data_IF_193867263238
#
_entry.id   IF_193867263238
#
_cell.length_a   1.000
_cell.length_b   1.000
_cell.length_c   1.000
_cell.angle_alpha   90.00
_cell.angle_beta   90.00
_cell.angle_gamma   90.00
#
_symmetry.space_group_name_H-M   'P 1'
#
loop_
_entity.id
_entity.type
_entity.pdbx_description
1 polymer ?
#
# COMPACT_ATOMS: atom_id res chain seq x y z
N UNK A 1 17.04 -8.83 -11.89
CA UNK A 1 16.48 -7.20 -12.17
C UNK A 1 15.50 -7.14 -10.88
N UNK A 2 15.74 -6.08 -9.98
CA UNK A 2 14.42 -5.50 -9.12
C UNK A 2 13.21 -4.40 -9.25
N UNK A 3 12.31 -4.75 -9.75
CA UNK A 3 10.91 -3.85 -9.49
C UNK A 3 10.29 -3.46 -8.37
N UNK A 4 10.65 -4.33 -7.49
CA UNK A 4 10.08 -3.68 -6.42
C UNK A 4 11.26 -3.84 -5.34
N UNK A 5 11.61 -2.52 -4.69
CA UNK A 5 13.19 -2.76 -4.07
C UNK A 5 12.81 -2.42 -3.06
N UNK A 6 11.45 -2.22 -2.21
CA UNK A 6 11.12 -2.57 -1.02
C UNK A 6 11.65 -4.21 -0.61
N UNK A 7 11.41 -4.54 -1.13
CA UNK A 7 11.41 -6.11 -0.55
C UNK A 7 12.90 -6.74 -0.50
N UNK A 8 13.59 -5.90 -1.54
CA UNK A 8 14.96 -6.58 -1.24
C UNK A 8 16.27 -5.75 -0.58
N UNK A 9 15.47 -3.98 -0.16
CA UNK A 9 16.65 -3.16 0.46
C UNK A 9 15.90 -3.83 1.65
N UNK A 10 14.82 -4.25 2.24
CA UNK A 10 14.35 -4.17 3.78
C UNK A 10 15.33 -4.92 4.17
N UNK A 11 15.12 -6.07 4.07
CA UNK A 11 15.82 -7.88 4.78
C UNK A 11 17.47 -6.88 4.86
N UNK A 12 18.37 -6.34 3.92
CA UNK A 12 19.58 -5.61 3.52
C UNK A 12 19.75 -4.68 4.74
N UNK A 13 19.13 -3.72 4.74
CA UNK A 13 19.07 -3.17 5.94
C UNK A 13 18.98 -3.39 7.41
N UNK A 14 18.55 -4.82 7.32
CA UNK A 14 18.40 -5.43 9.16
C UNK A 14 19.63 -5.81 9.68
N UNK A 15 20.77 -6.10 8.70
CA UNK A 15 21.69 -6.86 9.18
C UNK A 15 22.54 -5.66 8.87
N UNK A 16 22.40 -4.67 8.56
CA UNK A 16 23.47 -3.40 8.22
C UNK A 16 24.21 -3.00 9.31
N UNK A 17 25.48 -2.68 9.36
CA UNK A 17 26.88 -2.16 10.06
C UNK A 17 26.86 -0.43 9.74
N UNK A 18 26.59 -0.43 8.16
CA UNK A 18 26.46 1.05 8.04
C UNK A 18 25.33 0.99 6.61
N UNK A 19 25.23 1.96 6.28
CA UNK A 19 24.62 2.60 4.94
C UNK A 19 25.19 3.75 4.50
N UNK A 20 24.73 3.72 3.25
CA UNK A 20 25.69 4.61 2.05
C UNK A 20 24.67 4.85 1.21
N UNK A 21 24.01 6.26 0.94
CA UNK A 21 22.42 6.25 0.71
C UNK A 21 22.75 7.81 -0.37
N UNK A 22 23.06 7.79 -1.71
CA UNK A 22 23.27 8.47 -2.39
C UNK A 22 21.60 8.84 -3.45
N UNK A 23 20.88 9.61 -3.09
CA UNK A 23 19.47 9.31 -3.76
C UNK A 23 18.94 11.45 -4.10
N UNK A 24 18.70 11.38 -5.19
CA UNK A 24 18.09 12.48 -5.81
C UNK A 24 16.95 13.11 -5.39
N UNK A 25 15.79 12.35 -4.68
CA UNK A 25 14.44 13.00 -3.98
C UNK A 25 14.83 12.00 -2.65
N UNK A 26 14.35 12.28 -1.44
CA UNK A 26 13.72 11.97 -0.34
C UNK A 26 12.73 12.12 -0.02
N UNK A 27 11.99 11.26 0.27
CA UNK A 27 10.99 11.46 1.23
C UNK A 27 10.29 10.95 2.70
N UNK A 28 9.54 11.55 3.36
CA UNK A 28 9.08 10.68 4.34
C UNK A 28 9.10 9.97 4.69
N UNK A 29 8.22 9.48 3.72
CA UNK A 29 7.55 7.60 3.68
C UNK A 29 9.02 6.54 3.24
N UNK A 30 9.88 7.37 2.65
CA UNK A 30 10.95 6.45 2.00
C UNK A 30 12.20 6.75 3.44
N UNK A 31 12.42 7.58 3.92
CA UNK A 31 12.95 7.78 5.12
C UNK A 31 12.30 6.64 6.20
N UNK A 32 11.10 6.80 6.67
CA UNK A 32 10.46 6.00 7.13
C UNK A 32 10.05 4.42 7.24
N UNK A 33 10.62 4.19 5.81
CA UNK A 33 11.10 2.90 5.46
C UNK A 33 12.38 2.26 6.15
N UNK A 34 13.67 3.05 5.69
CA UNK A 34 14.93 2.56 6.12
C UNK A 34 15.18 2.94 7.87
N UNK A 35 14.41 3.55 8.94
CA UNK A 35 14.49 3.97 9.67
C UNK A 35 13.60 2.74 10.44
N UNK A 36 12.85 2.33 10.15
CA UNK A 36 12.15 1.47 10.32
C UNK A 36 12.53 -0.32 10.00
N UNK A 37 14.10 -0.46 9.05
CA UNK A 37 14.40 -2.02 8.70
C UNK A 37 15.24 -1.71 9.37
N UNK A 38 16.77 -0.73 9.72
CA UNK A 38 17.88 -0.27 9.82
C UNK A 38 17.94 -1.18 11.43
N UNK A 39 18.97 -1.43 11.75
CA UNK A 39 19.54 -1.54 13.32
C UNK A 39 19.74 -0.44 14.10
N UNK A 40 19.55 -0.53 15.26
CA UNK A 40 19.57 0.79 16.21
C UNK A 40 20.99 1.19 16.21
N UNK A 41 22.45 0.55 16.22
CA UNK A 41 23.71 0.40 16.05
C UNK A 41 24.02 1.04 14.78
N UNK A 42 23.29 1.10 13.90
CA UNK A 42 23.67 1.47 12.17
C UNK A 42 24.08 2.78 11.77
N UNK A 43 25.22 3.06 11.31
CA UNK A 43 25.64 4.23 10.88
C UNK A 43 24.75 4.75 9.47
N UNK A 44 24.63 5.65 9.41
CA UNK A 44 23.58 6.24 8.12
C UNK A 44 24.22 7.35 7.65
N UNK A 45 24.76 7.18 6.56
CA UNK A 45 25.18 8.39 5.59
C UNK A 45 24.63 8.24 4.35
N UNK A 46 24.03 9.90 4.53
CA UNK A 46 23.30 10.38 3.33
C UNK A 46 24.08 11.23 2.21
N UNK A 47 23.76 11.56 0.75
CA UNK A 47 24.11 12.60 0.33
C UNK A 47 22.60 13.13 -0.61
N UNK A 48 22.39 14.16 -0.41
CA UNK A 48 20.79 14.38 -1.20
C UNK A 48 21.41 15.34 -2.49
N UNK A 49 20.19 15.32 -3.45
CA UNK A 49 20.17 16.39 -4.42
C UNK A 49 19.17 17.41 -3.94
N UNK A 50 19.08 18.48 -4.40
CA UNK A 50 17.89 19.72 -4.14
C UNK A 50 17.23 19.79 -5.31
N UNK A 51 17.85 19.39 -6.56
CA UNK A 51 17.01 19.36 -7.96
C UNK A 51 15.74 19.00 -8.04
N UNK A 52 14.95 18.34 -7.62
CA UNK A 52 14.28 17.42 -7.62
C UNK A 52 13.02 17.92 -6.47
N UNK A 53 13.87 19.18 -5.84
CA UNK A 53 12.26 19.70 -4.84
C UNK A 53 12.09 19.20 -3.69
N UNK A 54 13.05 18.52 -2.80
CA UNK A 54 13.14 17.96 -1.81
C UNK A 54 12.40 18.53 -0.87
N UNK A 55 11.74 18.44 0.33
CA UNK A 55 10.27 18.74 0.73
C UNK A 55 11.46 19.60 2.03
N UNK A 56 11.58 21.11 2.45
CA UNK A 56 12.06 21.27 3.46
C UNK A 56 11.87 21.30 5.19
N UNK A 57 10.93 20.33 5.39
CA UNK A 57 10.34 19.49 6.73
C UNK A 57 11.15 18.26 6.48
N UNK A 58 11.92 17.59 5.54
CA UNK A 58 12.56 16.41 5.32
C UNK A 58 14.01 16.80 5.84
N UNK A 59 14.56 17.23 4.96
CA UNK A 59 15.75 18.71 5.70
C UNK A 59 16.37 18.77 6.37
N UNK A 60 14.92 19.28 7.31
CA UNK A 60 14.67 19.43 8.86
C UNK A 60 14.87 18.23 9.25
N UNK A 61 14.28 17.42 9.38
CA UNK A 61 14.15 16.06 9.67
C UNK A 61 15.51 14.94 10.01
N UNK A 62 16.43 15.56 8.86
CA UNK A 62 17.70 14.70 8.43
C UNK A 62 18.37 15.51 9.33
N UNK A 63 18.43 16.67 9.47
CA UNK A 63 19.68 17.73 10.37
C UNK A 63 18.78 17.26 11.67
N UNK A 64 17.96 16.94 12.56
CA UNK A 64 17.61 16.89 13.72
C UNK A 64 18.11 15.86 13.88
N UNK A 65 18.11 14.60 13.01
CA UNK A 65 18.56 12.81 13.40
C UNK A 65 20.04 13.41 13.07
N UNK A 66 20.77 13.77 12.35
CA UNK A 66 21.91 14.09 12.30
C UNK A 66 22.97 14.67 14.12
N UNK A 67 22.04 14.84 14.97
CA UNK A 67 22.50 15.04 16.62
C UNK A 67 22.69 13.83 16.99
N UNK A 68 21.98 12.82 16.81
CA UNK A 68 22.85 11.23 17.22
C UNK A 68 23.76 10.84 16.84
N UNK A 69 24.71 11.73 16.46
CA UNK A 69 25.95 11.10 15.86
C UNK A 69 25.94 9.86 15.06
N UNK A 70 25.11 9.03 14.94
CA UNK A 70 25.20 8.03 13.68
C UNK A 70 24.40 8.36 12.24
N UNK A 71 23.65 9.30 12.91
CA UNK A 71 23.42 9.65 11.18
C UNK A 71 23.86 10.56 10.34
N UNK A 72 24.91 10.92 9.46
CA UNK A 72 25.32 12.11 8.86
C UNK A 72 24.57 12.31 7.49
N UNK A 73 24.04 13.67 7.38
CA UNK A 73 23.37 14.55 6.20
C UNK A 73 24.00 15.12 5.24
N UNK A 74 24.49 15.03 4.29
CA UNK A 74 25.44 16.17 3.29
C UNK A 74 23.95 16.51 1.79
N UNK A 75 24.82 17.48 1.82
CA UNK A 75 23.65 18.50 0.01
C UNK A 75 25.07 18.28 -1.02
N UNK A 76 24.75 17.52 -2.40
CA UNK A 76 25.06 17.78 -2.74
C UNK A 76 25.01 18.99 -3.94
N UNK A 77 25.78 19.53 -4.05
CA UNK A 77 25.40 20.60 -5.64
C UNK A 77 26.15 20.64 -6.71
N UNK A 78 25.89 19.51 -7.98
CA UNK A 78 26.94 19.53 -8.91
C UNK A 78 27.09 20.66 -9.64
N UNK A 79 28.02 20.78 -11.16
CA UNK A 79 27.52 21.63 -11.66
C UNK A 79 26.40 21.02 -12.53
N UNK A 80 25.87 19.80 -13.00
CA UNK A 80 24.91 18.94 -13.35
C UNK A 80 23.99 18.97 -12.13
N UNK A 81 22.57 18.34 -12.66
CA UNK A 81 21.55 17.81 -11.99
C UNK A 81 22.04 16.50 -11.42
N UNK A 82 22.00 16.36 -10.00
CA UNK A 82 22.40 15.34 -8.83
C UNK A 82 21.20 14.42 -9.20
N UNK A 83 21.05 13.73 -10.03
CA UNK A 83 20.23 12.36 -10.11
C UNK A 83 20.79 10.70 -9.81
N UNK A 84 22.00 10.72 -8.83
CA UNK A 84 22.12 9.27 -8.22
C UNK A 84 20.92 8.63 -7.45
N UNK A 85 20.85 7.41 -7.62
CA UNK A 85 20.22 6.59 -6.86
C UNK A 85 20.78 5.33 -6.45
N UNK A 86 21.48 5.24 -4.86
CA UNK A 86 22.27 4.54 -5.39
C UNK A 86 22.22 4.24 -3.51
N UNK A 87 22.05 2.72 -3.36
CA UNK A 87 22.02 2.41 -1.98
C UNK A 87 22.85 1.25 -1.65
N UNK A 88 23.89 1.98 -1.08
CA UNK A 88 25.23 0.86 -0.69
C UNK A 88 25.15 0.36 0.88
N UNK A 89 25.39 -0.55 1.11
CA UNK A 89 24.66 -1.15 2.43
C UNK A 89 26.02 -2.29 2.91
N UNK A 90 26.40 -1.72 3.88
CA UNK A 90 27.82 -2.62 4.98
C UNK A 90 27.12 -3.28 5.85
N UNK A 91 27.16 -4.72 5.08
CA UNK A 91 26.84 -5.92 6.54
C UNK A 91 27.67 -6.18 7.32
N UNK A 92 27.07 -6.65 8.69
CA UNK A 92 27.65 -6.90 9.84
C UNK A 92 28.69 -7.92 9.88
N UNK A 93 28.81 -8.74 8.89
CA UNK A 93 29.94 -9.30 8.22
C UNK A 93 31.35 -8.55 7.08
N UNK A 94 30.94 -7.87 7.70
CA UNK A 94 31.90 -6.44 6.39
C UNK A 94 31.75 -6.72 4.98
N UNK A 95 30.97 -8.02 4.23
CA UNK A 95 30.38 -7.93 3.20
C UNK A 95 29.67 -6.14 2.95
N UNK A 96 29.72 -5.86 0.97
CA UNK A 96 28.55 -4.81 0.73
C UNK A 96 27.64 -5.27 -0.05
N UNK A 97 26.63 -4.52 -0.18
CA UNK A 97 25.52 -4.99 -1.30
C UNK A 97 25.53 -3.71 -1.46
N UNK A 98 24.89 -3.47 -3.11
CA UNK A 98 24.97 -2.42 -3.78
C UNK A 98 23.53 -2.24 -4.17
N UNK A 99 22.05 -1.24 -4.12
CA UNK A 99 21.06 -1.33 -5.50
C UNK A 99 21.55 0.01 -6.07
N UNK A 100 21.40 -0.12 -7.25
CA UNK A 100 21.38 1.00 -8.12
C UNK A 100 20.34 0.63 -9.31
N UNK A 101 19.41 2.17 -9.23
CA UNK A 101 18.60 1.70 -10.32
C UNK A 101 18.09 3.20 -10.83
N UNK A 102 16.74 3.21 -11.09
CA UNK A 102 16.05 4.16 -11.06
C UNK A 102 15.11 4.81 -9.63
N UNK A 103 15.01 3.99 -8.53
CA UNK A 103 14.72 4.07 -8.13
C UNK A 103 14.85 4.96 -6.73
N UNK A 104 13.87 6.36 -6.58
CA UNK A 104 14.05 7.29 -5.90
C UNK A 104 13.95 6.75 -4.25
N UNK A 105 14.22 7.15 -2.73
CA UNK A 105 14.20 7.26 -1.70
C UNK A 105 12.64 7.80 -0.98
N UNK A 106 12.30 7.36 -1.77
CA UNK A 106 10.32 7.82 -1.53
C UNK A 106 9.30 6.14 -1.69
N UNK A 107 8.35 6.82 -1.57
CA UNK A 107 7.05 5.62 -1.76
C UNK A 107 7.20 5.05 -2.97
N UNK A 108 7.07 5.81 -3.93
CA UNK A 108 7.21 5.68 -5.63
C UNK A 108 8.48 4.93 -6.22
N UNK A 109 9.28 4.95 -5.70
CA UNK A 109 10.51 5.05 -6.03
C UNK A 109 10.91 3.21 -5.34
N UNK A 110 10.69 3.29 -4.37
CA UNK A 110 10.71 2.29 -3.41
C UNK A 110 9.73 0.81 -4.05
N UNK A 111 7.95 0.92 -4.16
CA UNK A 111 7.34 -0.01 -4.19
C UNK A 111 6.42 0.33 -5.37
N UNK A 112 6.18 1.24 -5.55
CA UNK A 112 4.89 2.00 -6.55
C UNK A 112 5.14 2.53 -7.93
N UNK A 113 5.86 2.59 -7.99
CA UNK A 113 7.03 3.38 -9.66
C UNK A 113 7.20 2.03 -10.77
N UNK A 114 6.79 2.17 -11.74
CA UNK A 114 7.79 1.08 -12.61
C UNK A 114 9.18 1.46 -12.99
N UNK A 115 10.15 0.55 -11.90
CA UNK A 115 11.37 0.97 -11.51
C UNK A 115 12.31 -0.05 -11.92
N UNK A 116 13.34 0.25 -12.40
CA UNK A 116 14.66 -0.95 -12.67
C UNK A 116 15.51 -0.43 -11.07
N UNK A 117 16.16 -1.64 -10.86
CA UNK A 117 16.99 -1.57 -9.97
C UNK A 117 17.89 -2.59 -10.11
N UNK A 118 19.61 -3.37 -9.88
CA UNK A 118 20.01 -4.10 -9.78
C UNK A 118 20.78 -4.35 -8.60
N UNK A 119 20.75 -5.27 -7.97
CA UNK A 119 21.41 -5.62 -7.18
C UNK A 119 22.80 -6.18 -7.51
N UNK A 120 24.20 -5.43 -6.68
CA UNK A 120 25.80 -6.27 -6.83
C UNK A 120 26.02 -6.31 -5.41
N UNK A 121 26.59 -7.62 -5.13
CA UNK A 121 27.20 -8.51 -4.42
C UNK A 121 28.35 -8.59 -4.40
N UNK A 122 29.54 -8.33 -6.26
CA UNK A 122 30.51 -8.47 -6.48
C UNK A 122 31.38 -7.62 -5.30
N UNK A 123 32.12 -7.92 -4.38
CA UNK A 123 32.82 -6.86 -3.37
C UNK A 123 33.88 -5.72 -4.13
N UNK A 124 34.56 -6.21 -5.47
CA UNK A 124 35.07 -5.50 -5.90
C UNK A 124 34.19 -3.81 -6.77
N UNK A 125 33.44 -4.51 -7.56
CA UNK A 125 32.48 -3.27 -7.94
C UNK A 125 31.74 -3.03 -6.38
N UNK A 126 31.35 -3.10 -5.19
CA UNK A 126 30.89 -2.18 -3.89
C UNK A 126 31.98 -1.13 -3.57
N UNK A 127 33.31 -1.77 -4.17
CA UNK A 127 34.58 -1.19 -3.66
C UNK A 127 34.79 0.02 -4.40
N UNK A 128 34.67 0.54 -5.62
CA UNK A 128 34.20 1.17 -6.62
C UNK A 128 33.71 1.95 -6.42
N UNK A 129 31.89 1.48 -6.42
CA UNK A 129 30.75 2.47 -5.43
C UNK A 129 31.15 2.89 -4.64
N UNK A 130 31.79 2.54 -3.53
CA UNK A 130 32.12 2.92 -1.91
C UNK A 130 32.91 4.12 -2.53
N UNK A 131 34.03 3.80 -3.20
CA UNK A 131 35.05 5.22 -3.77
C UNK A 131 34.08 6.48 -4.46
N UNK A 132 33.49 6.02 -5.26
CA UNK A 132 32.73 6.91 -6.11
C UNK A 132 31.40 7.69 -4.62
N UNK A 133 30.99 7.40 -3.91
CA UNK A 133 30.10 7.77 -2.70
C UNK A 133 31.09 8.55 -1.77
N UNK A 134 32.21 8.12 -1.70
CA UNK A 134 33.23 8.55 -0.39
C UNK A 134 33.65 10.23 -1.34
N UNK A 135 34.06 10.00 -2.56
CA UNK A 135 34.57 11.05 -3.32
C UNK A 135 33.52 12.62 -3.40
N UNK A 136 32.16 11.84 -3.93
CA UNK A 136 31.23 12.45 -3.30
C UNK A 136 30.63 13.25 -2.49
N UNK A 137 30.35 12.44 -1.22
CA UNK A 137 30.61 13.08 0.11
C UNK A 137 31.45 13.81 0.63
N UNK A 138 32.65 13.42 0.18
CA UNK A 138 33.56 14.58 0.32
C UNK A 138 33.71 16.11 -0.48
N UNK A 139 33.18 15.83 -1.47
CA UNK A 139 33.07 17.34 -2.18
C UNK A 139 31.54 17.71 -2.25
N UNK A 140 30.77 17.30 -0.88
CA UNK A 140 29.48 17.33 -0.83
C UNK A 140 29.33 18.30 0.64
N UNK A 141 28.37 19.34 0.45
CA UNK A 141 28.48 20.47 1.65
C UNK A 141 27.58 20.34 2.42
N UNK A 142 28.14 20.74 3.97
CA UNK A 142 26.99 20.13 5.06
C UNK A 142 25.81 20.68 5.13
N UNK A 143 24.82 19.73 5.29
CA UNK A 143 23.35 20.26 5.52
C UNK A 143 23.39 21.18 7.08
N UNK A 144 23.13 22.60 7.23
CA UNK A 144 22.49 22.96 8.17
C UNK A 144 21.38 23.77 7.75
N UNK A 145 21.21 24.98 9.26
CA UNK A 145 19.83 25.46 9.38
C UNK A 145 19.55 26.88 8.62
N UNK A 146 20.48 27.27 8.31
CA UNK A 146 21.01 28.71 7.18
C UNK A 146 20.50 28.28 5.56
N UNK A 147 21.29 27.14 5.10
CA UNK A 147 20.74 26.37 3.94
C UNK A 147 19.52 25.53 3.70
N UNK A 148 18.73 25.09 4.80
CA UNK A 148 17.41 24.41 4.96
C UNK A 148 16.31 26.17 4.99
N UNK A 149 16.94 27.00 5.51
CA UNK A 149 15.88 28.69 5.58
C UNK A 149 16.26 29.02 4.18
N UNK A 150 17.11 29.27 2.93
CA UNK A 150 17.59 29.95 2.19
C UNK A 150 16.87 28.93 0.89
N UNK A 151 16.46 27.49 1.44
CA UNK A 151 16.00 26.49 0.55
C UNK A 151 14.80 26.97 0.13
N UNK A 152 14.27 26.91 1.77
CA UNK A 152 12.73 27.38 1.63
C UNK A 152 11.89 28.54 1.35
N UNK A 153 12.73 29.43 1.31
CA UNK A 153 12.41 30.55 0.58
C UNK A 153 11.92 30.52 -1.06
N UNK A 154 12.85 29.33 -1.81
CA UNK A 154 12.53 29.22 -3.00
C UNK A 154 11.47 28.17 -3.44
N UNK A 155 11.59 27.14 -2.65
CA UNK A 155 10.84 26.06 -2.44
C UNK A 155 9.14 25.98 -3.19
N UNK A 156 8.49 27.01 -2.34
CA UNK A 156 7.06 27.13 -2.97
C UNK A 156 7.19 27.63 -4.67
N UNK A 157 7.88 28.47 -4.67
CA UNK A 157 7.86 28.66 -6.25
C UNK A 157 7.95 27.76 -7.34
N UNK A 158 8.87 26.79 -6.64
CA UNK A 158 9.49 25.61 -7.35
C UNK A 158 8.42 24.66 -7.65
N UNK A 159 7.87 24.32 -6.25
CA UNK A 159 6.53 23.35 -6.03
C UNK A 159 5.28 23.77 -7.44
N UNK A 160 5.05 25.21 -7.34
CA UNK A 160 4.05 25.63 -8.02
C UNK A 160 4.05 25.74 -9.24
N UNK A 161 5.71 25.47 -9.63
CA UNK A 161 5.86 25.49 -11.31
C UNK A 161 5.85 23.80 -11.70
N UNK A 162 6.34 23.08 -10.54
CA UNK A 162 6.24 21.54 -10.49
C UNK A 162 4.96 20.82 -11.12
N UNK A 163 3.86 21.82 -10.29
CA UNK A 163 2.44 21.17 -10.18
C UNK A 163 2.08 21.76 -11.51
N UNK A 164 2.15 22.86 -12.02
CA UNK A 164 1.47 23.30 -13.09
C UNK A 164 2.29 22.75 -14.89
N UNK A 165 3.90 22.25 -14.19
CA UNK A 165 4.28 21.36 -15.26
C UNK A 165 3.46 19.84 -15.15
N UNK A 166 2.99 19.64 -13.93
CA UNK A 166 3.08 18.36 -14.06
C UNK A 166 1.21 17.97 -14.46
N UNK A 167 0.65 18.94 -14.38
CA UNK A 167 -1.12 19.52 -14.84
C UNK A 167 -0.64 19.18 -16.33
N UNK A 168 0.14 20.00 -17.37
CA UNK A 168 0.11 19.95 -18.52
C UNK A 168 1.11 18.76 -19.14
N UNK A 169 1.57 18.23 -18.30
CA UNK A 169 2.33 16.33 -18.78
C UNK A 169 0.89 15.77 -18.79
N UNK A 170 0.33 15.87 -17.72
CA UNK A 170 -1.08 14.84 -17.11
C UNK A 170 -1.81 14.86 -18.04
N UNK A 171 -2.09 16.25 -18.78
CA UNK A 171 -3.04 16.68 -20.22
C UNK A 171 -2.55 16.26 -21.75
N UNK A 172 -1.35 16.26 -21.65
CA UNK A 172 -0.56 15.49 -22.97
C UNK A 172 -0.19 14.13 -22.55
N UNK A 173 -0.18 13.24 -21.36
CA UNK A 173 -0.73 12.08 -21.74
C UNK A 173 -1.81 11.51 -21.87
N UNK A 174 -3.13 12.25 -20.97
CA UNK A 174 -3.83 11.87 -21.39
C UNK A 174 -4.64 12.05 -23.56
N UNK A 175 -4.00 12.68 -23.45
CA UNK A 175 -4.22 12.24 -25.41
C UNK A 175 -3.34 12.10 -26.20
N UNK A 176 -2.08 10.81 -25.19
CA UNK A 176 -1.34 10.15 -26.45
C UNK A 176 -2.20 8.63 -26.13
N UNK A 177 -1.71 7.82 -27.40
CA UNK A 177 -2.21 6.56 -27.37
C UNK A 177 -1.35 5.72 -26.36
N UNK A 178 -1.77 4.94 -25.36
CA UNK A 178 -1.45 3.98 -24.84
C UNK A 178 -0.15 3.35 -25.29
N UNK A 179 0.82 3.79 -25.14
CA UNK A 179 2.45 2.50 -25.74
C UNK A 179 2.11 1.54 -24.46
N UNK A 180 2.21 0.31 -25.81
CA UNK A 180 2.05 -0.99 -25.02
C UNK A 180 2.51 -1.20 -23.64
N UNK A 181 1.52 -2.05 -22.90
CA UNK A 181 2.33 -2.03 -21.31
C UNK A 181 2.91 -2.83 -21.41
N UNK A 182 4.44 -2.87 -20.59
CA UNK A 182 5.45 -3.80 -20.29
C UNK A 182 4.20 -4.38 -19.43
N UNK A 183 3.98 -5.74 -20.37
CA UNK A 183 3.37 -6.87 -19.65
C UNK A 183 3.53 -7.34 -18.14
N UNK A 184 2.96 -6.87 -17.04
CA UNK A 184 3.04 -7.82 -16.54
C UNK A 184 2.30 -8.85 -16.51
N UNK A 185 2.60 -10.38 -16.57
CA UNK A 185 2.37 -11.44 -17.02
C UNK A 185 1.04 -11.98 -16.20
N UNK A 186 -0.26 -11.08 -16.27
CA UNK A 186 -1.28 -11.92 -15.59
C UNK A 186 -2.06 -12.69 -16.69
N UNK A 187 -1.46 -13.46 -17.57
CA UNK A 187 -2.41 -14.59 -18.26
C UNK A 187 -2.55 -15.87 -17.33
N UNK A 188 -1.74 -15.96 -16.32
CA UNK A 188 -2.12 -17.18 -15.49
C UNK A 188 -3.16 -16.70 -14.10
N UNK A 189 -3.43 -14.76 -13.82
CA UNK A 189 -4.40 -14.76 -12.90
C UNK A 189 -5.77 -14.70 -13.26
N UNK A 190 -6.52 -15.02 -12.22
CA UNK A 190 -8.22 -14.78 -12.30
C UNK A 190 -8.89 -13.63 -12.63
N UNK A 191 -7.80 -12.61 -12.16
CA UNK A 191 -8.21 -11.20 -12.95
C UNK A 191 -6.56 -11.03 -13.77
N UNK A 192 -7.16 -10.47 -15.00
CA UNK A 192 -5.81 -10.67 -16.02
C UNK A 192 -5.75 -8.50 -16.22
N UNK A 193 -5.29 -8.68 -16.72
CA UNK A 193 -4.63 -6.64 -16.73
C UNK A 193 -5.96 -6.22 -16.92
N UNK A 194 -6.83 -6.53 -18.15
CA UNK A 194 -8.21 -5.82 -18.34
C UNK A 194 -9.14 -5.60 -17.26
N UNK A 195 -8.73 -6.06 -16.47
CA UNK A 195 -9.92 -5.99 -15.01
C UNK A 195 -9.53 -5.20 -14.27
N UNK A 196 -7.81 -5.25 -14.34
CA UNK A 196 -7.49 -3.98 -13.58
C UNK A 196 -7.56 -2.36 -14.17
N UNK A 197 -7.28 -3.03 -15.76
CA UNK A 197 -7.95 -1.53 -16.63
C UNK A 197 -8.95 -0.96 -16.22
N UNK A 198 -9.70 -1.57 -16.03
CA UNK A 198 -11.54 -1.32 -16.83
C UNK A 198 -11.53 -0.27 -15.20
N UNK A 199 -11.33 -0.10 -14.20
CA UNK A 199 -10.93 0.73 -12.71
C UNK A 199 -9.68 1.61 -12.95
N UNK A 200 -9.40 1.71 -13.49
CA UNK A 200 -7.65 2.49 -13.76
C UNK A 200 -8.47 4.21 -14.06
N UNK A 201 -7.74 5.04 -13.40
CA UNK A 201 -7.66 6.55 -13.80
C UNK A 201 -8.37 6.87 -15.61
N UNK A 202 -8.26 6.13 -16.03
CA UNK A 202 -8.57 6.60 -17.21
C UNK A 202 -9.92 5.96 -17.91
N UNK A 203 -10.70 4.92 -16.70
CA UNK A 203 -11.99 4.60 -16.97
C UNK A 203 -12.75 4.90 -15.68
N UNK A 204 -12.14 5.22 -14.81
CA UNK A 204 -12.98 5.75 -13.53
C UNK A 204 -14.27 6.51 -13.62
N UNK A 205 -14.08 7.92 -14.32
CA UNK A 205 -14.98 8.48 -14.52
C UNK A 205 -15.80 8.44 -16.31
N UNK A 206 -15.13 7.33 -17.04
CA UNK A 206 -15.90 6.86 -18.27
C UNK A 206 -17.12 6.80 -18.33
N UNK A 207 -18.41 6.71 -19.14
CA UNK A 207 -19.69 6.41 -19.01
C UNK A 207 -19.91 6.12 -20.41
N UNK A 208 -18.98 5.59 -21.27
CA UNK A 208 -18.91 5.64 -22.61
C UNK A 208 -19.42 4.04 -22.61
N UNK A 209 -20.02 3.58 -23.68
CA UNK A 209 -20.04 2.41 -24.07
C UNK A 209 -19.35 0.57 -23.71
N UNK A 210 -17.82 1.62 -24.65
CA UNK A 210 -16.78 0.58 -24.19
C UNK A 210 -16.02 0.71 -22.64
N UNK A 211 -16.48 1.85 -21.64
CA UNK A 211 -16.01 1.67 -20.22
C UNK A 211 -16.85 1.09 -19.60
N UNK A 212 -18.36 0.71 -19.94
CA UNK A 212 -19.68 -0.30 -19.66
C UNK A 212 -18.87 -1.64 -19.72
N UNK A 213 -18.64 -1.59 -20.76
CA UNK A 213 -18.84 -3.18 -21.78
C UNK A 213 -17.05 -3.82 -20.78
N UNK A 214 -16.04 -3.15 -20.69
CA UNK A 214 -15.09 -3.08 -19.96
C UNK A 214 -15.30 -3.69 -18.28
N UNK A 215 -15.90 -2.82 -17.38
CA UNK A 215 -16.46 -3.47 -16.67
C UNK A 215 -17.63 -4.54 -16.01
N UNK A 216 -18.54 -4.40 -17.12
CA UNK A 216 -19.52 -5.71 -17.15
C UNK A 216 -18.67 -6.58 -17.69
N UNK A 217 -17.33 -7.42 -17.99
CA UNK A 217 -16.58 -7.88 -18.47
C UNK A 217 -16.08 -8.83 -17.18
N UNK A 218 -15.38 -7.67 -16.27
CA UNK A 218 -15.31 -7.62 -14.73
C UNK A 218 -16.46 -8.37 -13.97
N UNK A 219 -17.58 -7.83 -13.90
CA UNK A 219 -18.73 -7.90 -13.29
C UNK A 219 -18.79 -9.58 -13.54
N UNK A 220 -19.10 -10.33 -15.12
CA UNK A 220 -19.39 -11.61 -15.45
C UNK A 220 -18.30 -12.18 -14.57
N UNK A 221 -16.56 -11.99 -14.75
CA UNK A 221 -15.96 -12.84 -13.84
C UNK A 221 -16.27 -12.79 -12.34
N UNK A 222 -16.37 -11.87 -11.84
CA UNK A 222 -17.02 -11.93 -9.89
C UNK A 222 -18.53 -12.90 -9.99
N UNK A 223 -19.29 -12.85 -10.92
CA UNK A 223 -20.54 -13.91 -10.83
C UNK A 223 -19.82 -15.10 -11.34
N UNK A 224 -19.14 -15.38 -12.27
CA UNK A 224 -18.74 -16.57 -12.16
C UNK A 224 -18.14 -17.08 -11.00
N UNK A 225 -17.40 -16.19 -10.27
CA UNK A 225 -16.44 -16.71 -8.87
C UNK A 225 -17.88 -16.96 -7.86
N UNK A 226 -18.32 -16.11 -7.88
CA UNK A 226 -19.89 -16.16 -7.15
C UNK A 226 -19.98 -17.57 -6.93
N UNK A 227 -20.92 -18.47 -8.15
CA UNK A 227 -20.86 -19.60 -8.61
C UNK A 227 -19.92 -20.73 -8.01
N UNK A 228 -18.70 -20.73 -8.33
CA UNK A 228 -17.80 -21.31 -7.58
C UNK A 228 -17.93 -21.40 -6.44
N UNK A 229 -17.53 -20.16 -5.67
CA UNK A 229 -17.52 -20.35 -3.70
C UNK A 229 -18.86 -20.41 -2.90
N UNK A 230 -20.18 -20.26 -3.52
CA UNK A 230 -21.04 -19.77 -2.68
C UNK A 230 -21.69 -20.95 -2.21
N UNK A 231 -21.81 -22.29 -3.53
CA UNK A 231 -22.08 -23.22 -3.33
C UNK A 231 -21.26 -24.38 -2.26
N UNK A 232 -20.44 -24.01 -1.47
CA UNK A 232 -18.75 -24.14 -0.67
C UNK A 232 -18.59 -23.87 0.76
N UNK A 233 -20.35 -22.77 0.15
CA UNK A 233 -19.74 -21.75 2.18
C UNK A 233 -20.28 -22.65 3.25
N UNK A 234 -20.81 -23.93 3.03
CA UNK A 234 -21.62 -24.80 4.04
C UNK A 234 -20.10 -25.87 4.58
N UNK A 235 -19.06 -25.60 3.72
CA UNK A 235 -17.62 -26.79 3.25
C UNK A 235 -16.78 -26.28 4.57
N UNK A 236 -16.96 -24.43 4.71
CA UNK A 236 -16.03 -23.58 5.30
C UNK A 236 -16.99 -23.04 6.39
N UNK A 237 -17.88 -24.10 6.87
CA UNK A 237 -18.66 -22.84 7.61
C UNK A 237 -19.59 -21.63 7.77
N UNK A 238 -19.18 -21.09 6.79
CA UNK A 238 -20.04 -19.76 6.69
C UNK A 238 -21.55 -19.65 6.14
N UNK A 239 -22.47 -20.79 6.67
CA UNK A 239 -24.04 -20.99 6.10
C UNK A 239 -24.80 -20.35 6.62
N UNK A 240 -24.03 -18.85 7.61
CA UNK A 240 -25.22 -17.70 8.03
C UNK A 240 -24.83 -16.61 6.89
N UNK A 241 -24.10 -16.99 6.21
CA UNK A 241 -23.56 -15.39 4.89
C UNK A 241 -24.83 -16.09 3.61
N UNK A 242 -25.37 -14.93 3.31
CA UNK A 242 -25.85 -14.43 1.83
C UNK A 242 -25.73 -13.76 1.34
N UNK A 243 -25.87 -14.22 -0.26
CA UNK A 243 -25.57 -13.10 -1.30
C UNK A 243 -26.59 -12.29 -1.30
N UNK A 244 -26.69 -11.12 -2.18
CA UNK A 244 -27.79 -10.15 -2.20
C UNK A 244 -29.28 -10.99 -2.91
N UNK A 245 -30.59 -10.81 -2.43
CA UNK A 245 -31.90 -11.43 -2.98
C UNK A 245 -31.67 -10.85 -4.66
N UNK A 246 -31.48 -9.94 -4.72
CA UNK A 246 -31.60 -9.32 -6.32
C UNK A 246 -30.15 -9.69 -6.98
N UNK A 247 -30.20 -10.56 -8.08
CA UNK A 247 -28.91 -11.31 -8.74
C UNK A 247 -28.20 -10.09 -8.81
N UNK A 248 -28.89 -9.01 -9.63
CA UNK A 248 -27.80 -7.85 -10.26
C UNK A 248 -27.10 -6.65 -9.27
N UNK A 249 -27.61 -7.79 -8.17
CA UNK A 249 -26.82 -6.48 -6.67
C UNK A 249 -25.65 -7.78 -5.80
N UNK A 250 -25.58 -8.91 -6.08
CA UNK A 250 -24.88 -9.81 -6.02
C UNK A 250 -23.36 -9.26 -5.62
N UNK A 251 -23.00 -8.48 -7.30
CA UNK A 251 -21.91 -7.98 -7.33
C UNK A 251 -22.39 -6.36 -7.96
N UNK A 252 -21.00 -5.49 -7.55
CA UNK A 252 -21.58 -4.00 -7.54
C UNK A 252 -21.94 -3.68 -9.08
N UNK A 253 -22.58 -2.35 -9.47
CA UNK A 253 -22.88 -1.73 -10.56
C UNK A 253 -21.65 -1.33 -11.39
N UNK A 254 -21.71 -2.34 -12.81
CA UNK A 254 -20.55 -1.87 -13.94
C UNK A 254 -20.91 -0.70 -14.55
N UNK A 255 -21.70 0.19 -13.99
CA UNK A 255 -22.38 1.01 -14.90
C UNK A 255 -22.54 2.53 -13.77
N UNK A 256 -22.25 3.63 -14.05
CA UNK A 256 -22.44 4.54 -13.45
C UNK A 256 -23.88 4.89 -13.39
N UNK A 257 -24.44 5.30 -12.16
CA UNK A 257 -25.83 5.06 -12.10
C UNK A 257 -26.37 6.49 -11.09
N UNK A 258 -27.73 6.97 -10.70
CA UNK A 258 -27.66 8.06 -10.29
C UNK A 258 -27.14 8.03 -8.64
N UNK A 259 -27.31 6.39 -8.34
CA UNK A 259 -26.83 6.08 -7.07
C UNK A 259 -25.49 5.57 -7.14
N UNK A 260 -24.78 5.82 -7.93
CA UNK A 260 -23.29 5.37 -7.63
C UNK A 260 -22.12 6.77 -7.35
N UNK A 261 -21.26 6.51 -6.96
CA UNK A 261 -20.12 7.60 -6.37
C UNK A 261 -19.79 7.56 -8.50
N UNK A 262 -19.57 8.99 -8.35
CA UNK A 262 -19.00 10.11 -10.13
C UNK A 262 -17.71 9.38 -10.47
N UNK A 263 -16.70 8.49 -9.81
CA UNK A 263 -16.01 7.22 -10.18
C UNK A 263 -16.56 6.37 -9.71
N UNK A 264 -16.15 4.97 -10.78
CA UNK A 264 -16.42 4.08 -10.60
C UNK A 264 -14.78 3.53 -10.93
N UNK A 265 -14.05 3.80 -9.45
CA UNK A 265 -12.32 2.97 -9.16
C UNK A 265 -12.24 1.76 -8.49
N UNK A 266 -13.51 1.18 -8.18
CA UNK A 266 -13.00 -0.21 -7.64
C UNK A 266 -15.05 -1.26 -8.21
N UNK A 267 -14.97 -2.83 -8.20
CA UNK A 267 -15.86 -3.25 -8.33
C UNK A 267 -15.54 -4.29 -6.82
N UNK A 268 -16.60 -5.43 -6.28
CA UNK A 268 -16.75 -5.93 -5.31
C UNK A 268 -17.98 -6.79 -5.39
N UNK A 269 -17.93 -7.95 -4.82
CA UNK A 269 -18.70 -8.88 -4.42
C UNK A 269 -18.79 -9.44 -3.27
N UNK A 270 -19.99 -9.42 -2.48
CA UNK A 270 -19.88 -9.33 -1.18
C UNK A 270 -20.64 -9.72 -0.53
N UNK A 271 -21.37 -10.71 0.43
CA UNK A 271 -22.29 -11.61 1.64
C UNK A 271 -22.46 -11.37 3.37
N UNK A 272 -23.43 -11.40 3.55
CA UNK A 272 -23.91 -11.12 4.85
C UNK A 272 -25.57 -11.69 5.35
N UNK A 273 -25.38 -11.57 6.87
CA UNK A 273 -26.66 -12.09 6.99
C UNK A 273 -27.68 -11.42 6.85
N UNK A 274 -28.07 -10.66 6.38
CA UNK A 274 -28.98 -9.65 6.12
C UNK A 274 -29.98 -10.54 4.73
N UNK A 275 -30.84 -11.40 4.58
CA UNK A 275 -31.37 -11.60 3.30
C UNK A 275 -32.07 -10.31 2.61
N UNK A 276 -30.84 -9.90 1.84
CA UNK A 276 -31.51 -8.70 0.88
C UNK A 276 -31.20 -7.70 1.20
N UNK A 277 -30.89 -6.81 2.35
CA UNK A 277 -30.41 -5.72 3.11
C UNK A 277 -29.16 -5.45 3.34
N UNK A 278 -27.72 -5.94 2.51
CA UNK A 278 -26.27 -6.24 3.25
C UNK A 278 -25.76 -4.97 3.25
N UNK A 279 -26.45 -3.71 2.74
CA UNK A 279 -25.93 -2.60 2.87
C UNK A 279 -25.75 -2.17 4.68
N UNK A 280 -26.83 -2.41 5.23
CA UNK A 280 -27.07 -2.28 6.79
C UNK A 280 -26.49 -3.23 7.50
N UNK A 281 -26.20 -4.03 7.23
CA UNK A 281 -25.25 -5.29 8.03
C UNK A 281 -23.71 -5.07 7.55
N UNK A 282 -22.99 -5.55 8.59
CA UNK A 282 -21.68 -6.38 8.95
C UNK A 282 -21.64 -6.99 7.21
N UNK A 283 -20.00 -7.24 6.55
CA UNK A 283 -20.25 -8.11 5.04
C UNK A 283 -19.10 -8.24 4.98
N UNK A 284 -18.66 -9.78 4.51
CA UNK A 284 -17.39 -10.05 4.16
C UNK A 284 -17.52 -9.81 2.43
N UNK A 285 -16.74 -9.15 1.75
CA UNK A 285 -16.21 -9.02 0.55
C UNK A 285 -14.82 -8.95 -0.30
N UNK A 286 -14.91 -9.41 -1.41
CA UNK A 286 -13.95 -9.34 -2.37
C UNK A 286 -14.03 -8.29 -3.26
N UNK A 287 -12.95 -7.12 -2.99
CA UNK A 287 -13.19 -5.90 -3.84
C UNK A 287 -11.57 -5.92 -4.85
N UNK A 288 -12.01 -5.16 -6.29
CA UNK A 288 -10.84 -5.34 -7.10
C UNK A 288 -10.64 -3.63 -7.11
N UNK A 289 -9.79 -3.47 -6.81
CA UNK A 289 -9.44 -1.86 -6.92
C UNK A 289 -7.86 -1.55 -7.14
N UNK A 290 -7.58 -0.75 -8.05
CA UNK A 290 -6.56 -0.10 -8.67
C UNK A 290 -5.15 -0.93 -9.31
N UNK A 291 -4.38 -1.97 -8.53
CA UNK A 291 -3.60 -2.96 -8.96
C UNK A 291 -3.96 -4.00 -7.64
N UNK A 292 -4.80 -4.01 -6.75
CA UNK A 292 -4.88 -4.90 -5.70
C UNK A 292 -6.22 -5.32 -5.81
N UNK A 293 -6.49 -6.95 -5.06
CA UNK A 293 -7.85 -7.33 -4.49
C UNK A 293 -7.62 -7.25 -3.07
N UNK A 294 -8.60 -6.82 -2.43
CA UNK A 294 -8.95 -7.31 -1.30
C UNK A 294 -9.96 -8.23 -0.83
N UNK A 295 -9.52 -8.75 0.42
CA UNK A 295 -10.82 -9.46 1.45
C UNK A 295 -10.77 -9.01 2.42
N UNK A 296 -12.14 -8.42 2.85
CA UNK A 296 -12.17 -7.71 4.07
C UNK A 296 -13.70 -8.12 4.19
N UNK A 297 -13.42 -8.35 6.04
CA UNK A 297 -15.04 -7.87 6.37
C UNK A 297 -14.87 -6.07 6.77
N UNK A 298 -16.10 -5.46 6.22
CA UNK A 298 -16.80 -4.56 6.16
C UNK A 298 -17.73 -4.03 6.97
N UNK A 299 -17.89 -3.51 7.89
CA UNK A 299 -19.07 -2.78 8.31
C UNK A 299 -19.66 -1.33 7.85
N UNK A 300 -20.30 -0.84 7.73
CA UNK A 300 -21.14 0.15 6.62
C UNK A 300 -20.81 1.45 7.69
N UNK A 301 -20.97 2.43 6.72
CA UNK A 301 -20.62 4.00 7.18
C UNK A 301 -21.94 4.51 7.15
N UNK A 302 -22.07 5.92 7.70
CA UNK A 302 -23.13 6.94 7.72
C UNK A 302 -24.48 6.06 8.51
N UNK A 303 -24.43 5.42 9.72
CA UNK A 303 -25.31 4.82 10.66
C UNK A 303 -25.68 3.48 9.88
N UNK A 304 -24.64 2.91 9.04
CA UNK A 304 -24.67 1.63 8.42
C UNK A 304 -24.26 0.49 9.99
N UNK A 305 -24.78 -0.83 9.80
CA UNK A 305 -24.41 -1.78 10.35
C UNK A 305 -24.49 -0.74 12.22
N UNK A 306 -25.63 -0.63 12.73
CA UNK A 306 -25.82 0.59 13.83
C UNK A 306 -25.96 -0.34 14.96
N UNK A 307 -26.69 -1.51 14.76
CA UNK A 307 -26.88 -2.14 15.86
C UNK A 307 -25.83 -3.11 16.27
N UNK A 308 -25.37 -3.85 14.97
CA UNK A 308 -24.22 -4.29 15.21
C UNK A 308 -22.69 -3.94 15.97
N UNK A 309 -22.28 -2.51 15.44
CA UNK A 309 -21.65 -1.39 16.67
C UNK A 309 -21.89 -1.25 17.57
N UNK A 310 -23.32 -1.50 18.44
CA UNK A 310 -23.23 -0.96 19.30
C UNK A 310 -23.49 -1.56 20.22
N UNK A 311 -23.97 -3.20 19.78
CA UNK A 311 -23.52 -4.63 20.03
C UNK A 311 -21.99 -5.05 20.45
N UNK A 312 -21.11 -4.49 19.72
CA UNK A 312 -19.81 -4.63 19.62
C UNK A 312 -19.25 -3.90 21.05
N UNK A 313 -19.69 -2.33 20.57
CA UNK A 313 -19.58 -1.49 21.51
C UNK A 313 -19.85 -1.71 23.55
N UNK A 314 -20.72 -2.79 23.15
CA UNK A 314 -21.27 -2.89 24.71
C UNK A 314 -20.41 -4.28 25.26
N UNK A 315 -20.52 -5.38 24.41
CA UNK A 315 -19.98 -6.64 24.61
C UNK A 315 -18.13 -6.10 25.08
N UNK A 316 -17.45 -4.65 24.56
CA UNK A 316 -15.63 -4.47 24.63
C UNK A 316 -16.04 -3.87 26.63
N UNK A 317 -16.90 -3.71 27.22
CA UNK A 317 -17.11 -4.00 28.65
C UNK A 317 -16.69 -5.36 29.21
N UNK A 318 -16.94 -6.34 28.36
CA UNK A 318 -16.51 -7.47 29.09
C UNK A 318 -15.20 -8.17 28.51
N UNK A 319 -14.24 -8.23 29.57
CA UNK A 319 -12.85 -8.45 29.03
C UNK A 319 -12.49 -9.78 28.90
N UNK A 320 -13.65 -11.04 29.00
CA UNK A 320 -13.27 -12.45 28.30
C UNK A 320 -14.05 -12.17 26.56
N UNK A 321 -14.81 -11.49 26.31
CA UNK A 321 -15.05 -11.10 25.36
C UNK A 321 -13.65 -10.55 24.41
N UNK A 322 -13.15 -9.46 24.90
CA UNK A 322 -12.05 -8.64 24.58
C UNK A 322 -11.09 -9.68 24.10
N UNK A 323 -10.98 -10.33 25.00
CA UNK A 323 -9.55 -11.28 25.28
C UNK A 323 -9.70 -12.38 23.90
N UNK A 324 -10.66 -13.09 24.01
CA UNK A 324 -11.54 -13.91 22.77
C UNK A 324 -11.33 -13.37 21.56
N UNK A 325 -11.79 -12.07 21.00
CA UNK A 325 -11.67 -11.38 20.10
C UNK A 325 -10.34 -10.97 19.52
N UNK A 326 -9.50 -10.75 20.75
CA UNK A 326 -8.42 -10.12 20.39
C UNK A 326 -7.63 -11.64 20.04
N UNK A 327 -7.33 -12.76 20.60
CA UNK A 327 -7.09 -14.17 19.69
C UNK A 327 -7.48 -14.13 18.71
N UNK A 328 -8.61 -14.16 18.36
CA UNK A 328 -9.29 -14.29 16.34
C UNK A 328 -8.17 -12.99 15.29
N UNK A 329 -8.30 -11.81 16.19
CA UNK A 329 -7.71 -11.08 15.14
C UNK A 329 -6.13 -11.49 15.27
N UNK A 330 -5.38 -11.72 16.34
CA UNK A 330 -4.07 -11.79 16.41
C UNK A 330 -4.06 -13.70 15.24
N UNK A 331 -4.74 -14.48 15.26
CA UNK A 331 -4.97 -15.63 14.36
C UNK A 331 -4.88 -15.20 13.11
N UNK A 332 -4.96 -13.73 12.64
CA UNK A 332 -5.06 -13.56 11.65
C UNK A 332 -3.81 -13.39 10.59
N UNK A 333 -2.56 -13.10 11.76
CA UNK A 333 -1.51 -12.53 11.28
C UNK A 333 -1.19 -11.56 10.81
N UNK A 334 0.12 -11.24 10.35
CA UNK A 334 1.06 -9.78 10.51
C UNK A 334 0.44 -9.06 8.97
N UNK A 335 -0.19 -9.93 8.13
CA UNK A 335 -0.36 -9.67 6.70
C UNK A 335 -2.12 -8.90 6.72
N UNK A 336 -2.78 -8.53 7.60
CA UNK A 336 -4.12 -8.24 7.89
C UNK A 336 -4.10 -6.53 8.73
N UNK A 337 -4.39 -5.93 8.29
CA UNK A 337 -4.80 -4.96 8.70
C UNK A 337 -6.25 -4.53 9.61
N UNK A 338 -6.79 -3.96 10.71
CA UNK A 338 -7.87 -3.14 10.82
C UNK A 338 -7.93 -1.71 10.57
N UNK A 339 -8.75 -1.16 9.80
CA UNK A 339 -9.24 0.00 9.80
C UNK A 339 -10.79 0.57 10.41
N UNK A 340 -10.04 1.67 11.37
CA UNK A 340 -11.27 2.22 11.93
C UNK A 340 -10.77 3.97 12.14
N UNK A 341 -11.91 4.79 12.27
CA UNK A 341 -11.99 5.74 11.77
C UNK A 341 -10.76 6.53 10.54
N UNK A 342 -10.62 5.50 9.72
CA UNK A 342 -9.90 6.09 8.36
C UNK A 342 -7.92 5.54 9.21
N UNK A 343 -8.03 4.93 10.07
CA UNK A 343 -6.83 4.94 10.95
C UNK A 343 -6.82 3.14 10.45
N UNK A 344 -5.71 3.09 9.73
CA UNK A 344 -5.24 1.83 9.27
C UNK A 344 -4.15 1.13 10.32
N UNK A 345 -4.72 0.22 11.30
CA UNK A 345 -3.54 -0.81 12.07
C UNK A 345 -3.03 -2.05 11.31
N UNK A 346 -1.92 -2.08 11.40
CA UNK A 346 -1.53 -3.59 11.17
C UNK A 346 -1.81 -4.38 12.40
N UNK A 347 -2.24 -5.54 11.98
CA UNK A 347 -2.73 -6.73 13.25
C UNK A 347 -1.30 -6.97 13.76
N UNK A 348 0.16 -6.89 13.15
CA UNK A 348 1.02 -7.00 13.51
C UNK A 348 1.22 -6.11 14.88
N UNK A 349 0.67 -4.88 14.37
CA UNK A 349 1.28 -4.17 15.98
C UNK A 349 -0.39 -3.60 17.07
N UNK A 350 -0.44 -4.93 16.54
CA UNK A 350 -1.47 -4.75 18.22
C UNK A 350 -1.30 -5.99 19.14
N UNK A 351 -0.90 -4.57 20.22
CA UNK A 351 -0.09 -5.77 21.02
C UNK A 351 -0.71 -6.76 22.32
N UNK A 352 -2.07 -6.33 22.72
CA UNK A 352 -2.61 -6.85 23.77
C UNK A 352 -4.31 -6.48 23.46
N UNK A 353 -5.19 -7.11 24.52
CA UNK A 353 -6.54 -6.94 24.15
C UNK A 353 -6.75 -5.74 24.37
N UNK A 354 -5.99 -5.10 25.69
CA UNK A 354 -6.55 -4.07 25.85
C UNK A 354 -6.21 -2.88 25.26
N UNK A 355 -4.98 -3.12 24.39
CA UNK A 355 -4.51 -2.36 23.05
C UNK A 355 -5.95 -2.39 21.93
N UNK A 356 -6.19 -3.52 21.83
CA UNK A 356 -7.18 -3.91 20.79
C UNK A 356 -8.82 -3.13 21.11
N UNK A 357 -8.86 -2.83 22.37
CA UNK A 357 -10.13 -2.30 22.59
C UNK A 357 -10.21 -1.08 22.65
N UNK A 358 -8.89 -0.35 22.93
CA UNK A 358 -8.80 1.08 22.91
C UNK A 358 -8.76 1.38 21.31
N UNK A 359 -8.25 0.55 19.97
CA UNK A 359 -8.21 0.39 18.54
C UNK A 359 -10.05 0.31 18.72
N UNK A 360 -11.01 -0.69 18.84
CA UNK A 360 -11.69 -0.55 18.74
C UNK A 360 -13.02 0.44 19.22
N UNK A 361 -13.09 0.94 20.28
CA UNK A 361 -13.15 2.31 21.05
C UNK A 361 -13.13 3.77 20.35
N UNK A 362 -12.38 3.68 19.59
CA UNK A 362 -12.29 4.94 18.50
C UNK A 362 -13.61 4.82 17.21
N UNK A 363 -14.10 3.65 17.23
CA UNK A 363 -14.56 3.39 16.20
C UNK A 363 -16.05 4.75 16.04
N UNK A 364 -16.25 5.32 14.73
CA UNK A 364 -17.09 6.10 14.28
C UNK A 364 -18.40 5.91 13.17
N UNK A 365 -19.82 5.71 13.55
CA UNK A 365 -20.12 5.25 12.48
C UNK A 365 -20.34 6.51 11.20
N UNK A 366 -19.57 7.55 11.36
CA UNK A 366 -19.46 8.07 9.82
C UNK A 366 -18.18 7.66 8.94
N UNK A 367 -17.82 6.43 9.69
CA UNK A 367 -16.43 6.03 8.38
C UNK A 367 -16.87 4.61 8.39
N UNK A 368 -16.37 4.21 7.69
CA UNK A 368 -15.85 2.30 7.76
C UNK A 368 -15.24 2.11 8.54
N UNK A 369 -15.67 1.00 9.10
CA UNK A 369 -14.93 0.20 9.84
C UNK A 369 -14.76 -1.46 9.76
N UNK A 370 -13.42 -1.57 9.00
CA UNK A 370 -12.63 -2.67 8.02
C UNK A 370 -11.94 -3.82 8.46
N UNK A 371 -11.74 -4.57 8.13
CA UNK A 371 -10.69 -5.80 9.00
C UNK A 371 -10.23 -6.57 7.32
N UNK A 372 -9.78 -6.65 7.42
CA UNK A 372 -9.00 -7.56 6.01
C UNK A 372 -7.41 -7.69 5.58
N UNK A 373 -7.12 -8.20 4.42
CA UNK A 373 -6.36 -8.04 3.19
C UNK A 373 -6.27 -7.34 2.26
N UNK A 374 -5.03 -7.44 1.66
CA UNK A 374 -4.85 -7.02 0.12
C UNK A 374 -3.83 -8.33 0.12
N UNK A 375 -3.96 -7.89 -1.68
CA UNK A 375 -3.42 -9.14 -2.44
C UNK A 375 -2.89 -8.05 -3.54
N UNK A 376 -1.17 -7.88 -4.00
CA UNK A 376 -1.05 -7.46 -5.22
C UNK A 376 -1.73 -8.60 -6.71
N UNK A 377 -1.57 -7.85 -7.31
CA UNK A 377 -2.22 -8.38 -8.56
C UNK A 377 -1.85 -9.52 -9.17
N UNK A 378 -0.45 -9.40 -8.65
CA UNK A 378 0.68 -10.47 -9.40
C UNK A 378 1.10 -11.66 -8.12
N UNK A 379 0.17 -11.81 -6.80
CA UNK A 379 0.36 -12.85 -6.33
C UNK A 379 -0.54 -14.01 -6.66
N UNK A 380 0.59 -15.27 -6.31
CA UNK A 380 -0.07 -16.46 -6.49
C UNK A 380 -1.18 -17.02 -6.34
N UNK A 381 -1.62 -16.88 -5.12
CA UNK A 381 -2.95 -16.84 -4.65
C UNK A 381 -4.08 -16.58 -5.26
N UNK A 382 -3.75 -15.14 -6.45
CA UNK A 382 -4.61 -14.62 -7.28
C UNK A 382 -4.76 -15.47 -8.33
N UNK A 383 -4.27 -16.61 -8.42
CA UNK A 383 -4.00 -16.90 -10.06
C UNK A 383 -5.42 -17.56 -10.24
N UNK A 384 -5.74 -17.62 -11.44
CA UNK A 384 -7.46 -18.88 -11.91
C UNK A 384 -7.44 -19.90 -11.33
N UNK A 385 -6.56 -20.78 -11.11
CA UNK A 385 -6.36 -22.26 -9.84
C UNK A 385 -6.81 -21.89 -8.49
N UNK A 386 -5.88 -20.34 -7.84
CA UNK A 386 -5.71 -20.82 -6.48
C UNK A 386 -7.55 -19.81 -6.17
N UNK A 387 -7.58 -18.84 -6.78
CA UNK A 387 -8.65 -17.65 -6.54
C UNK A 387 -9.50 -17.86 -5.60
N UNK A 388 -10.25 -19.12 -6.57
CA UNK A 388 -11.67 -19.49 -5.29
C UNK A 388 -11.18 -20.41 -3.76
N UNK A 389 -10.14 -21.34 -4.00
CA UNK A 389 -9.33 -21.18 -2.49
C UNK A 389 -9.49 -20.84 -1.95
N UNK A 390 -8.52 -19.76 -2.33
CA UNK A 390 -8.17 -18.95 -1.45
C UNK A 390 -8.92 -17.44 -0.75
N UNK A 391 -10.22 -17.36 -1.71
CA UNK A 391 -11.14 -16.34 -1.23
C UNK A 391 -11.99 -17.15 -0.01
N UNK A 392 -12.33 -18.49 -0.22
CA UNK A 392 -12.98 -19.80 0.85
C UNK A 392 -12.26 -19.40 2.06
N UNK A 393 -10.99 -19.69 2.19
CA UNK A 393 -9.74 -19.43 3.64
C UNK A 393 -9.98 -17.94 4.14
N UNK A 394 -10.05 -17.32 3.19
CA UNK A 394 -9.67 -15.71 3.63
C UNK A 394 -11.06 -15.62 4.57
N UNK A 395 -12.18 -15.89 3.76
CA UNK A 395 -13.84 -15.89 3.76
C UNK A 395 -13.71 -16.58 5.56
N UNK A 396 -13.48 -17.70 5.63
CA UNK A 396 -13.49 -18.14 7.11
C UNK A 396 -12.77 -17.97 7.93
N UNK A 397 -11.90 -17.38 7.95
CA UNK A 397 -10.80 -16.39 8.62
C UNK A 397 -11.71 -15.16 9.32
N UNK A 398 -11.78 -14.27 8.78
CA UNK A 398 -12.83 -13.04 8.22
C UNK A 398 -13.96 -13.66 9.16
N UNK A 399 -14.57 -14.67 9.38
CA UNK A 399 -15.84 -15.34 9.68
C UNK A 399 -15.73 -15.40 10.54
N UNK A 400 -14.50 -15.79 11.60
CA UNK A 400 -14.79 -16.24 12.81
C UNK A 400 -14.89 -14.70 13.57
N UNK A 401 -14.11 -13.65 13.00
CA UNK A 401 -14.28 -12.17 13.50
C UNK A 401 -15.58 -11.61 13.22
N UNK A 402 -15.80 -12.10 11.92
CA UNK A 402 -17.74 -11.32 11.66
C UNK A 402 -18.52 -11.98 12.63
N UNK A 403 -18.66 -13.15 13.37
CA UNK A 403 -19.36 -13.47 14.18
C UNK A 403 -19.77 -12.48 15.25
N UNK A 404 -18.50 -12.07 15.65
CA UNK A 404 -18.20 -11.13 16.64
C UNK A 404 -18.95 -9.62 16.55
N UNK A 405 -19.42 -9.49 15.50
CA UNK A 405 -20.28 -8.34 15.34
C UNK A 405 -22.13 -8.97 15.51
N UNK A 406 -22.67 -9.65 14.77
CA UNK A 406 -23.70 -10.47 14.23
C UNK A 406 -24.59 -10.88 16.34
#
# INVERSE_FOLDING_TARGET
MILNLEKELGPALKDAKAFFIATALISRSGYEFIEKNKSSDCKCNYVIGLDLAVNPHMLKLLLEKSKDGLTKTKVCKPQYTFHPKVYLIEQKDGRYVAFIGSANTTQGGLSNNLEMTVMIDSQEQCGEIRSWFKDLYESSMELDADLITQYSEVYNAIRQRQRVNKADFDRFRSELPTSGTIAIDLEKQYFGFEAFEAFSAAYQWDKSNMAKDKRKRVKLKFLSLHDQIYKRFTDFGLNNLYCHSRSGNIVSSHAHTPRSRPNLDAMWLHYGTGKGKLFDHPRLQIILRGNEIGIWLMIGKNRGSRTEREKLRSNLNNEFFVQLLHEKIKDLGGSYWIDVKSVNVPVSKVENAAHLKKILLTDDFKYYFTIGRNFNCTDIELSEENFPETVLFEFQRLGWIYDFFV
#
